data_IF_339427062613
#
_entry.id   IF_339427062613
#
_cell.length_a   1.000
_cell.length_b   1.000
_cell.length_c   1.000
_cell.angle_alpha   90.00
_cell.angle_beta   90.00
_cell.angle_gamma   90.00
#
_symmetry.space_group_name_H-M   'P 1'
#
loop_
_entity.id
_entity.type
_entity.pdbx_description
1 polymer ?
#
# COMPACT_ATOMS: atom_id res chain seq x y z
N UNK A 1 -10.88 11.02 -29.28
CA UNK A 1 -9.41 11.99 -30.19
C UNK A 1 -9.77 12.82 -30.41
N UNK A 2 -8.55 13.57 -30.18
CA UNK A 2 -8.54 14.58 -30.85
C UNK A 2 -7.71 15.02 -31.85
N UNK A 3 -8.52 15.62 -32.88
CA UNK A 3 -7.93 15.58 -34.17
C UNK A 3 -7.75 17.43 -34.75
N UNK A 4 -6.53 17.80 -34.77
CA UNK A 4 -6.66 19.42 -34.87
C UNK A 4 -6.64 19.66 -36.95
N UNK A 5 -6.83 18.39 -37.10
CA UNK A 5 -6.39 18.31 -39.01
C UNK A 5 -5.18 18.98 -39.01
N UNK A 6 -5.59 19.36 -40.09
CA UNK A 6 -4.01 20.02 -40.86
C UNK A 6 -3.62 21.19 -39.93
N UNK A 7 -2.67 21.54 -39.48
CA UNK A 7 -1.92 22.13 -38.69
C UNK A 7 -0.11 23.29 -39.27
N UNK A 8 0.19 24.09 -39.32
CA UNK A 8 1.28 24.92 -39.95
C UNK A 8 0.85 25.87 -40.82
N UNK A 9 2.52 26.43 -40.68
CA UNK A 9 2.32 27.69 -41.87
C UNK A 9 2.23 27.42 -43.68
N UNK A 10 1.31 27.91 -44.13
CA UNK A 10 1.16 27.47 -46.04
C UNK A 10 1.31 26.32 -46.25
N UNK A 11 2.85 25.78 -46.76
CA UNK A 11 3.17 24.82 -46.95
C UNK A 11 3.25 23.77 -46.25
N UNK A 12 3.58 24.11 -44.99
CA UNK A 12 4.52 23.15 -43.94
C UNK A 12 3.26 22.47 -43.17
N UNK A 13 1.84 22.44 -43.93
CA UNK A 13 1.00 22.07 -43.45
C UNK A 13 0.96 20.58 -42.84
N UNK A 14 1.26 19.53 -41.42
CA UNK A 14 0.98 18.49 -40.84
C UNK A 14 -0.13 18.31 -39.91
N UNK A 15 -0.38 17.16 -40.31
CA UNK A 15 -1.49 16.13 -38.96
C UNK A 15 -1.14 16.31 -37.84
N UNK A 16 -2.24 16.88 -37.30
CA UNK A 16 -1.57 16.73 -35.54
C UNK A 16 -3.33 16.02 -35.06
N UNK A 17 -2.76 15.20 -33.87
CA UNK A 17 -3.78 14.37 -33.53
C UNK A 17 -3.10 13.98 -32.33
N UNK A 18 -3.75 13.84 -31.43
CA UNK A 18 -3.91 13.37 -29.91
C UNK A 18 -5.34 12.51 -29.50
N UNK A 19 -4.39 11.52 -28.70
CA UNK A 19 -5.59 10.72 -27.88
C UNK A 19 -5.74 11.05 -26.04
N UNK A 20 -6.63 11.90 -25.33
CA UNK A 20 -6.64 11.80 -24.08
C UNK A 20 -7.02 10.23 -23.41
N UNK A 21 -6.32 9.91 -22.98
CA UNK A 21 -6.36 8.43 -22.36
C UNK A 21 -6.33 8.87 -20.85
N UNK A 22 -7.39 8.20 -20.13
CA UNK A 22 -7.58 8.10 -18.14
C UNK A 22 -6.77 6.81 -17.69
N UNK A 23 -6.12 5.82 -18.40
CA UNK A 23 -5.59 4.98 -17.71
C UNK A 23 -4.90 4.97 -16.48
N UNK A 24 -4.34 5.66 -16.07
CA UNK A 24 -3.58 6.35 -14.83
C UNK A 24 -4.83 6.04 -13.92
N UNK A 25 -5.88 6.91 -14.04
CA UNK A 25 -6.90 7.09 -13.28
C UNK A 25 -7.66 5.43 -13.09
N UNK A 26 -7.88 4.63 -14.05
CA UNK A 26 -8.42 3.21 -13.59
C UNK A 26 -7.53 3.03 -12.68
N UNK A 27 -6.09 2.96 -13.03
CA UNK A 27 -5.00 1.78 -12.10
C UNK A 27 -5.20 2.80 -10.67
N UNK A 28 -5.23 3.86 -10.62
CA UNK A 28 -5.51 4.66 -9.14
C UNK A 28 -7.27 3.75 -8.73
N UNK A 29 -8.22 3.84 -9.05
CA UNK A 29 -9.24 3.37 -8.72
C UNK A 29 -8.82 1.62 -7.84
N UNK A 30 -8.61 0.97 -9.18
CA UNK A 30 -8.19 -0.14 -8.77
C UNK A 30 -7.57 -0.37 -7.10
N UNK A 31 -6.35 0.30 -7.89
CA UNK A 31 -5.50 0.53 -6.53
C UNK A 31 -6.13 1.02 -5.05
N UNK A 32 -7.38 1.26 -4.88
CA UNK A 32 -8.15 2.14 -4.19
C UNK A 32 -9.10 0.78 -3.72
N UNK A 33 -9.45 0.42 -4.51
CA UNK A 33 -10.14 -0.94 -4.41
C UNK A 33 -9.40 -1.95 -3.69
N UNK A 34 -8.13 -2.05 -3.95
CA UNK A 34 -7.32 -2.76 -3.00
C UNK A 34 -6.84 -2.09 -1.43
N UNK A 35 -7.58 -1.10 -1.21
CA UNK A 35 -6.96 -1.00 -0.02
C UNK A 35 -5.71 0.21 -0.23
N UNK A 36 -5.26 -0.03 -1.04
CA UNK A 36 -3.93 0.98 -1.92
C UNK A 36 -4.33 2.62 -2.38
N UNK A 37 -3.68 3.48 -1.70
CA UNK A 37 -3.87 4.96 -2.67
C UNK A 37 -5.19 5.43 -2.36
N UNK A 38 -5.96 4.76 -1.26
CA UNK A 38 -7.12 5.17 -1.26
C UNK A 38 -7.23 6.97 -0.97
N UNK A 39 -6.45 6.96 0.18
CA UNK A 39 -6.07 8.76 0.43
C UNK A 39 -6.36 9.87 -0.77
N UNK A 40 -5.53 9.23 -1.91
CA UNK A 40 -5.04 9.94 -2.94
C UNK A 40 -5.98 10.05 -3.97
N UNK A 41 -7.14 9.06 -4.36
CA UNK A 41 -8.54 8.98 -4.63
C UNK A 41 -9.58 9.74 -4.34
N UNK A 42 -9.54 10.11 -2.79
CA UNK A 42 -10.03 10.50 -2.21
C UNK A 42 -9.89 12.47 -1.72
N UNK A 43 -8.38 12.51 -2.60
CA UNK A 43 -8.13 14.29 -2.61
C UNK A 43 -8.28 14.49 -4.35
N UNK A 44 -9.58 13.88 -5.06
CA UNK A 44 -9.48 14.42 -6.22
C UNK A 44 -11.01 15.06 -5.94
N UNK A 45 -11.43 16.35 -6.19
CA UNK A 45 -12.25 16.80 -6.36
C UNK A 45 -12.77 18.09 -7.31
N UNK A 46 -12.14 18.44 -7.88
CA UNK A 46 -12.00 19.49 -9.03
C UNK A 46 -11.94 18.89 -10.15
N UNK A 47 -12.56 19.01 -11.90
CA UNK A 47 -12.28 18.70 -12.65
C UNK A 47 -10.54 18.97 -13.43
N UNK A 48 -10.17 20.15 -12.52
CA UNK A 48 -8.42 20.52 -12.90
C UNK A 48 -7.81 18.99 -12.12
N UNK A 49 -8.04 18.38 -11.16
CA UNK A 49 -7.37 17.30 -10.59
C UNK A 49 -7.26 16.32 -11.22
N UNK A 50 -7.71 15.80 -12.56
CA UNK A 50 -8.28 14.75 -13.51
C UNK A 50 -7.25 14.49 -14.52
N UNK A 51 -6.26 16.27 -14.38
CA UNK A 51 -5.23 16.21 -15.57
C UNK A 51 -3.72 15.49 -15.04
N UNK A 52 -3.77 15.50 -13.98
CA UNK A 52 -2.48 15.11 -12.99
C UNK A 52 -2.31 12.96 -13.36
N UNK A 53 -4.11 12.39 -13.96
CA UNK A 53 -3.95 11.13 -14.00
C UNK A 53 -5.18 10.70 -15.43
N UNK A 54 -4.68 11.75 -16.34
CA UNK A 54 -4.68 11.95 -17.76
C UNK A 54 -3.37 11.97 -18.14
N UNK A 55 -3.19 10.59 -19.35
CA UNK A 55 -2.08 10.69 -20.26
C UNK A 55 -2.27 11.25 -21.92
N UNK A 56 -1.81 11.20 -22.48
CA UNK A 56 -1.76 11.93 -23.63
C UNK A 56 -0.99 10.44 -24.87
N UNK A 57 -1.99 10.28 -25.69
CA UNK A 57 -1.43 9.48 -26.55
C UNK A 57 -0.89 10.17 -27.86
N UNK A 58 0.38 9.91 -28.87
CA UNK A 58 0.55 10.89 -29.39
C UNK A 58 0.58 10.24 -31.03
N UNK A 59 -0.56 10.30 -31.30
CA UNK A 59 -0.97 9.40 -32.77
C UNK A 59 -0.32 10.17 -34.21
N UNK A 60 -0.05 11.47 -34.05
CA UNK A 60 0.26 12.40 -35.58
C UNK A 60 0.76 13.50 -34.55
N UNK A 61 1.94 14.05 -35.31
CA UNK A 61 2.54 15.21 -34.31
C UNK A 61 3.09 15.80 -35.57
N UNK A 62 3.01 17.54 -35.58
CA UNK A 62 4.14 18.02 -36.00
C UNK A 62 5.37 17.73 -36.02
N UNK A 63 6.50 18.29 -37.05
CA UNK A 63 7.77 18.08 -36.48
C UNK A 63 8.11 19.00 -35.76
N UNK A 64 7.90 20.30 -35.44
CA UNK A 64 7.81 20.98 -34.30
C UNK A 64 7.81 20.37 -32.73
N UNK A 65 6.24 20.18 -32.59
CA UNK A 65 6.01 19.23 -31.32
C UNK A 65 6.50 18.13 -31.40
N UNK A 66 6.91 17.36 -32.49
CA UNK A 66 7.29 15.95 -32.39
C UNK A 66 9.00 16.50 -31.66
N UNK A 67 9.52 17.76 -32.11
CA UNK A 67 11.09 17.43 -31.62
C UNK A 67 10.99 18.29 -30.50
N UNK A 68 10.04 19.21 -29.68
CA UNK A 68 9.85 19.63 -28.11
C UNK A 68 9.38 17.97 -27.11
N UNK A 69 8.61 17.40 -28.22
CA UNK A 69 7.94 15.76 -26.81
C UNK A 69 9.82 15.11 -27.40
N UNK A 70 10.24 15.21 -27.98
CA UNK A 70 11.67 14.27 -28.01
C UNK A 70 12.41 15.09 -26.56
N UNK A 71 12.95 16.25 -27.13
CA UNK A 71 13.31 17.11 -26.13
C UNK A 71 12.77 17.02 -24.58
N UNK A 72 11.55 16.60 -24.32
CA UNK A 72 10.98 16.93 -23.08
C UNK A 72 11.19 15.14 -22.70
N UNK A 73 11.22 14.10 -23.30
CA UNK A 73 11.38 12.33 -22.94
C UNK A 73 13.12 12.40 -22.79
N UNK A 74 13.95 13.53 -23.41
CA UNK A 74 15.51 13.17 -23.09
C UNK A 74 15.49 14.10 -22.08
N UNK A 75 15.02 15.02 -21.00
CA UNK A 75 15.03 15.78 -19.52
C UNK A 75 14.68 14.74 -19.32
N UNK A 76 13.35 14.04 -19.30
CA UNK A 76 12.89 12.84 -18.38
C UNK A 76 13.62 11.28 -18.15
N UNK A 77 14.96 11.30 -19.33
CA UNK A 77 15.46 9.76 -19.10
C UNK A 77 15.87 9.77 -18.10
N UNK A 78 15.72 8.15 -17.99
CA UNK A 78 16.19 7.43 -16.55
C UNK A 78 17.74 8.03 -16.82
N UNK A 79 18.63 8.22 -15.18
CA UNK A 79 19.97 8.50 -15.17
C UNK A 79 20.82 7.58 -14.66
N UNK A 80 20.09 6.34 -14.92
CA UNK A 80 21.01 5.15 -14.05
C UNK A 80 20.68 4.05 -15.27
N UNK A 81 20.98 2.99 -15.23
CA UNK A 81 21.34 1.66 -16.62
C UNK A 81 20.02 0.41 -15.78
N UNK A 82 19.35 0.40 -16.76
CA UNK A 82 18.07 -0.83 -16.14
C UNK A 82 16.85 0.23 -15.10
N UNK A 83 17.02 1.42 -15.55
CA UNK A 83 15.98 2.28 -15.35
C UNK A 83 14.60 2.02 -16.44
N UNK A 84 13.78 2.07 -16.22
CA UNK A 84 12.55 2.08 -17.52
C UNK A 84 12.41 3.38 -17.43
N UNK A 85 12.00 4.24 -18.42
CA UNK A 85 11.58 5.60 -18.58
C UNK A 85 10.13 5.59 -18.12
N UNK A 86 9.85 6.76 -17.13
CA UNK A 86 8.65 7.28 -16.31
C UNK A 86 7.42 7.12 -17.63
N UNK A 87 8.10 7.68 -18.95
CA UNK A 87 6.62 7.28 -19.49
C UNK A 87 6.86 6.60 -20.77
N UNK A 88 6.18 5.70 -20.88
CA UNK A 88 5.89 4.71 -21.58
C UNK A 88 6.05 5.24 -23.16
N UNK A 89 6.47 4.59 -23.97
CA UNK A 89 6.43 4.73 -25.40
C UNK A 89 5.59 5.60 -26.22
N UNK A 90 5.18 6.58 -26.93
CA UNK A 90 4.38 6.97 -27.67
C UNK A 90 3.08 7.96 -26.71
N UNK A 91 3.58 7.86 -25.38
CA UNK A 91 2.74 8.76 -24.55
C UNK A 91 3.35 9.57 -23.91
N UNK A 92 2.36 10.33 -23.03
CA UNK A 92 3.20 11.58 -22.25
C UNK A 92 2.44 12.10 -21.51
N UNK A 93 2.57 12.37 -19.76
CA UNK A 93 1.65 12.80 -19.09
C UNK A 93 0.75 13.71 -19.78
N UNK A 94 -0.14 14.27 -19.60
CA UNK A 94 -1.00 15.15 -19.76
C UNK A 94 -0.26 16.72 -19.48
N UNK A 95 0.32 17.23 -18.20
CA UNK A 95 0.83 17.86 -17.67
C UNK A 95 2.11 18.63 -18.28
N UNK A 96 3.09 17.33 -18.09
CA UNK A 96 4.46 17.53 -19.34
C UNK A 96 3.80 17.81 -21.19
N UNK A 97 3.14 17.68 -21.60
CA UNK A 97 2.71 17.78 -22.92
C UNK A 97 1.65 19.07 -23.04
N UNK A 98 1.15 19.80 -22.21
CA UNK A 98 0.32 21.04 -21.88
C UNK A 98 1.51 21.65 -22.03
N UNK A 99 2.75 21.66 -21.36
CA UNK A 99 3.47 22.50 -20.71
C UNK A 99 4.58 22.94 -22.26
N UNK A 100 4.47 22.20 -23.19
CA UNK A 100 5.18 22.06 -24.58
C UNK A 100 4.50 23.73 -25.34
N UNK A 101 3.24 23.80 -24.96
CA UNK A 101 2.57 25.20 -25.70
C UNK A 101 2.47 26.33 -24.99
N UNK A 102 2.22 27.48 -25.22
CA UNK A 102 2.44 28.52 -24.99
C UNK A 102 1.80 29.74 -25.87
N UNK A 103 1.17 31.10 -25.26
CA UNK A 103 0.94 31.85 -26.50
C UNK A 103 2.12 32.81 -26.70
N UNK A 104 2.11 33.25 -27.52
CA UNK A 104 3.92 33.95 -27.81
C UNK A 104 3.62 35.20 -29.36
N UNK A 105 2.26 35.56 -28.68
CA UNK A 105 1.48 37.04 -29.05
C UNK A 105 1.33 36.52 -30.89
N UNK A 106 1.78 37.49 -31.86
CA UNK A 106 2.03 37.79 -33.12
C UNK A 106 3.26 36.00 -33.61
N UNK A 107 3.73 35.46 -32.84
CA UNK A 107 5.02 34.59 -32.88
C UNK A 107 4.47 33.10 -32.80
N UNK A 108 2.73 33.04 -32.11
CA UNK A 108 2.18 31.87 -31.50
C UNK A 108 2.29 30.92 -32.91
N UNK A 109 2.98 29.73 -32.91
CA UNK A 109 3.03 28.50 -33.79
C UNK A 109 1.63 28.41 -34.15
N UNK A 110 1.33 28.13 -35.07
CA UNK A 110 -0.30 27.26 -35.40
C UNK A 110 -1.02 26.20 -34.68
N UNK A 111 0.69 25.42 -33.90
CA UNK A 111 0.36 24.28 -33.65
C UNK A 111 0.10 24.49 -31.95
N UNK A 112 0.86 25.50 -31.39
CA UNK A 112 0.79 26.10 -30.07
C UNK A 112 -1.10 26.77 -30.00
N UNK A 113 -1.21 27.73 -31.10
CA UNK A 113 -2.29 27.99 -31.04
C UNK A 113 -3.54 27.25 -31.13
N UNK A 114 -3.78 26.34 -31.49
CA UNK A 114 -4.96 24.71 -31.93
C UNK A 114 -4.83 23.89 -30.43
N UNK A 115 -3.33 23.53 -30.03
CA UNK A 115 -3.47 22.84 -28.86
C UNK A 115 -4.47 23.84 -27.45
N UNK A 116 -3.92 25.23 -27.69
CA UNK A 116 -4.32 26.15 -26.47
C UNK A 116 -6.01 26.57 -26.79
N UNK A 117 -6.16 26.55 -27.75
CA UNK A 117 -8.17 26.65 -28.39
C UNK A 117 -8.28 25.78 -27.68
N UNK A 118 -8.12 24.77 -28.17
CA UNK A 118 -8.67 23.44 -27.80
C UNK A 118 -8.67 22.69 -25.96
N UNK A 119 -7.77 23.47 -25.76
CA UNK A 119 -7.48 23.17 -23.89
C UNK A 119 -8.57 23.90 -23.65
N UNK A 120 -8.85 25.13 -23.70
CA UNK A 120 -10.31 25.73 -23.03
C UNK A 120 -11.34 25.33 -24.07
N UNK A 121 -11.48 24.72 -24.55
CA UNK A 121 -12.64 24.01 -25.30
C UNK A 121 -13.93 23.46 -24.46
N UNK A 122 -14.96 23.51 -24.68
CA UNK A 122 -16.27 23.18 -23.90
C UNK A 122 -15.79 21.36 -23.55
N UNK A 123 -14.98 20.52 -25.03
CA UNK A 123 -15.13 19.28 -25.29
C UNK A 123 -13.84 19.01 -24.00
N UNK A 124 -12.99 19.69 -23.48
CA UNK A 124 -11.98 19.77 -23.22
C UNK A 124 -12.61 19.58 -21.30
N UNK A 125 -13.51 20.68 -21.25
CA UNK A 125 -14.37 20.78 -19.87
C UNK A 125 -15.32 19.55 -19.77
N UNK A 126 -15.90 19.49 -20.87
CA UNK A 126 -16.87 17.93 -20.54
C UNK A 126 -16.32 16.57 -20.05
N UNK A 127 -14.78 16.23 -20.89
CA UNK A 127 -13.60 15.17 -20.81
C UNK A 127 -13.79 15.02 -19.29
N UNK A 128 -13.04 16.25 -19.13
CA UNK A 128 -12.43 16.28 -17.33
C UNK A 128 -13.94 16.07 -16.31
N UNK A 129 -14.91 16.87 -16.81
CA UNK A 129 -16.22 16.73 -15.58
C UNK A 129 -16.87 15.44 -15.78
N UNK A 130 -16.69 14.52 -17.16
CA UNK A 130 -17.02 12.86 -17.41
C UNK A 130 -15.78 12.23 -16.25
N UNK A 131 -14.89 12.28 -16.44
CA UNK A 131 -13.44 11.59 -15.83
C UNK A 131 -14.02 11.76 -13.96
N UNK A 132 -14.17 13.18 -13.74
CA UNK A 132 -14.11 13.33 -12.07
C UNK A 132 -15.34 12.80 -12.00
N UNK A 133 -16.79 12.51 -12.49
CA UNK A 133 -17.89 11.79 -12.38
C UNK A 133 -17.08 10.43 -12.00
N UNK A 134 -16.73 9.57 -12.91
CA UNK A 134 -16.48 8.46 -12.82
C UNK A 134 -15.42 8.38 -11.26
N UNK A 135 -15.07 9.30 -10.97
CA UNK A 135 -13.91 9.34 -9.85
C UNK A 135 -14.86 9.29 -8.81
N UNK A 136 -15.88 10.08 -8.93
CA UNK A 136 -17.05 10.62 -7.85
C UNK A 136 -17.45 9.29 -7.35
N UNK A 137 -18.01 8.04 -8.64
CA UNK A 137 -18.85 7.09 -8.55
C UNK A 137 -17.92 5.93 -7.85
N UNK A 138 -16.73 6.12 -7.94
CA UNK A 138 -15.51 5.44 -7.28
C UNK A 138 -15.58 5.66 -5.75
N UNK A 139 -15.29 6.74 -5.24
CA UNK A 139 -15.29 7.21 -4.08
C UNK A 139 -16.19 7.02 -3.17
N UNK A 140 -17.77 6.77 -4.02
CA UNK A 140 -18.79 6.58 -3.30
C UNK A 140 -18.86 5.21 -3.16
N UNK A 141 -18.37 4.22 -3.55
CA UNK A 141 -18.11 2.38 -3.44
C UNK A 141 -17.21 2.19 -2.92
N UNK A 142 -16.11 2.89 -2.59
CA UNK A 142 -14.96 2.55 -1.65
C UNK A 142 -15.35 1.84 -0.71
N UNK A 143 -16.02 2.68 0.33
CA UNK A 143 -16.42 1.81 1.94
C UNK A 143 -17.55 0.93 1.81
N UNK A 144 -18.21 0.33 0.63
CA UNK A 144 -19.17 -0.53 0.69
C UNK A 144 -18.93 -1.42 1.42
N UNK A 145 -17.76 -2.42 1.75
CA UNK A 145 -17.77 -3.85 1.64
C UNK A 145 -16.92 -4.09 2.72
N UNK A 146 -15.55 -3.18 3.20
CA UNK A 146 -14.68 -3.42 3.97
C UNK A 146 -14.56 -2.67 5.10
N UNK A 147 -14.59 -3.13 6.19
CA UNK A 147 -13.84 -2.28 7.65
C UNK A 147 -12.99 -1.13 7.38
N UNK A 148 -11.72 -1.63 7.14
CA UNK A 148 -10.67 -0.76 6.73
C UNK A 148 -11.14 0.40 5.55
N UNK A 149 -12.00 0.13 4.71
CA UNK A 149 -11.83 0.94 3.58
C UNK A 149 -13.00 1.71 4.59
N UNK A 150 -13.74 1.85 5.28
CA UNK A 150 -14.76 2.50 5.71
C UNK A 150 -13.91 3.13 6.63
N UNK A 151 -13.06 2.58 7.62
CA UNK A 151 -12.38 3.59 8.93
C UNK A 151 -11.44 4.38 8.14
N UNK A 152 -10.61 4.37 6.89
CA UNK A 152 -9.82 5.28 6.21
C UNK A 152 -10.86 6.04 5.81
N UNK A 153 -12.10 6.11 5.15
CA UNK A 153 -12.41 6.88 4.21
C UNK A 153 -13.36 8.11 5.55
N UNK A 154 -14.00 7.35 6.21
CA UNK A 154 -14.07 8.56 7.76
C UNK A 154 -12.75 8.75 7.92
N UNK A 155 -12.18 8.22 8.22
CA UNK A 155 -10.75 9.64 9.02
C UNK A 155 -10.27 10.36 7.84
N UNK A 156 -10.44 10.44 6.74
CA UNK A 156 -10.07 11.26 5.38
C UNK A 156 -10.65 12.72 5.15
N UNK A 157 -12.34 12.04 5.39
CA UNK A 157 -13.49 12.72 5.26
C UNK A 157 -13.80 13.45 6.50
N UNK A 158 -13.38 12.67 7.76
CA UNK A 158 -13.23 13.77 9.26
C UNK A 158 -11.88 14.94 9.55
N UNK A 159 -11.26 14.54 8.10
CA UNK A 159 -9.45 15.10 8.16
C UNK A 159 -8.57 14.77 9.82
N UNK A 160 -9.10 13.86 9.55
CA UNK A 160 -8.16 13.43 10.85
C UNK A 160 -7.42 12.24 10.70
N UNK A 161 -7.21 11.63 9.32
CA UNK A 161 -6.09 10.98 8.84
C UNK A 161 -4.93 11.24 8.88
N UNK A 162 -3.59 10.20 9.04
CA UNK A 162 -2.37 10.95 9.26
C UNK A 162 -2.21 11.62 8.28
N UNK A 163 -2.02 11.15 7.07
CA UNK A 163 -1.76 12.27 5.70
C UNK A 163 -2.26 13.30 6.00
N UNK A 164 -3.38 13.87 6.46
CA UNK A 164 -3.86 14.94 6.44
C UNK A 164 -3.18 16.07 6.92
N UNK A 165 -2.45 15.72 8.05
CA UNK A 165 -1.28 16.79 8.66
C UNK A 165 -0.26 16.48 8.12
N UNK A 166 -0.01 16.33 6.64
CA UNK A 166 1.05 16.27 5.94
C UNK A 166 0.65 17.44 4.62
N UNK A 167 1.89 17.68 3.91
CA UNK A 167 1.85 18.40 2.94
C UNK A 167 1.49 18.01 1.89
N UNK A 168 0.37 18.21 0.55
CA UNK A 168 0.06 17.75 -0.38
C UNK A 168 0.88 16.88 -1.40
N UNK A 169 2.13 17.52 -1.55
CA UNK A 169 3.19 16.45 -2.32
C UNK A 169 3.52 15.45 -1.53
N UNK A 170 3.92 15.53 -0.15
CA UNK A 170 4.45 14.74 0.64
C UNK A 170 3.82 13.71 1.24
N UNK A 171 2.00 13.70 1.41
CA UNK A 171 1.24 13.27 1.42
C UNK A 171 1.12 11.93 -0.17
N UNK A 172 0.77 12.65 -1.46
CA UNK A 172 0.99 11.93 -2.34
C UNK A 172 2.09 11.21 -2.37
N UNK A 173 3.17 11.48 -2.29
CA UNK A 173 4.91 10.66 -2.59
C UNK A 173 4.61 9.07 -1.58
N UNK A 174 4.03 9.18 -0.16
CA UNK A 174 3.58 8.74 0.50
C UNK A 174 2.59 7.31 -0.06
N UNK A 175 1.48 8.37 -0.52
CA UNK A 175 0.67 7.07 -0.97
C UNK A 175 1.47 5.86 -1.89
N UNK A 176 2.76 6.40 -2.56
CA UNK A 176 2.95 5.32 -3.88
C UNK A 176 4.28 4.34 -3.08
N UNK A 177 4.77 4.99 -2.16
CA UNK A 177 5.76 4.01 -1.80
C UNK A 177 5.95 2.58 -1.37
N UNK A 178 4.94 2.49 -0.76
CA UNK A 178 4.30 0.83 -0.89
C UNK A 178 3.12 -0.07 -1.45
N UNK A 179 3.93 0.04 -2.66
CA UNK A 179 3.10 -0.92 -3.49
C UNK A 179 3.20 -2.44 -3.76
N UNK A 180 1.55 -2.42 -3.54
CA UNK A 180 1.05 -4.01 -3.23
C UNK A 180 1.65 -4.88 -4.47
N UNK A 181 2.38 -6.31 -3.54
CA UNK A 181 2.30 -7.21 -4.48
C UNK A 181 1.10 -7.92 -4.76
N UNK A 182 1.04 -8.70 -6.00
CA UNK A 182 0.21 -10.14 -6.20
C UNK A 182 0.12 -11.00 -5.27
N UNK A 183 -1.18 -10.91 -4.60
CA UNK A 183 -1.08 -11.96 -3.90
C UNK A 183 -0.64 -13.39 -4.31
N UNK A 184 0.21 -14.04 -3.28
CA UNK A 184 0.65 -15.28 -3.76
C UNK A 184 0.30 -16.37 -2.73
N UNK A 185 -1.50 -16.76 -2.20
CA UNK A 185 -1.78 -17.86 -1.75
C UNK A 185 -2.82 -18.38 -2.38
N UNK A 186 -3.60 -19.07 -2.16
CA UNK A 186 -4.25 -19.90 -2.77
C UNK A 186 -5.93 -18.95 -2.07
N UNK A 187 -7.12 -19.45 -2.94
CA UNK A 187 -7.89 -18.93 -2.29
C UNK A 187 -8.74 -19.69 -0.90
N UNK A 188 -8.30 -20.90 -0.44
CA UNK A 188 -8.40 -21.78 0.79
C UNK A 188 -8.05 -21.04 1.44
N UNK A 189 -6.19 -20.65 1.75
CA UNK A 189 -5.57 -20.30 2.41
C UNK A 189 -6.46 -19.07 3.23
N UNK A 190 -6.93 -18.25 2.03
CA UNK A 190 -7.20 -16.76 2.42
C UNK A 190 -8.37 -16.99 3.17
N UNK A 191 -9.23 -18.18 3.01
CA UNK A 191 -10.50 -18.10 3.85
C UNK A 191 -10.24 -18.63 4.70
N UNK A 192 -9.30 -19.96 5.15
CA UNK A 192 -8.95 -20.27 6.82
C UNK A 192 -8.47 -19.31 7.35
N UNK A 193 -7.30 -18.52 6.54
CA UNK A 193 -7.26 -17.56 7.62
C UNK A 193 -7.94 -15.91 8.42
N UNK A 194 -9.12 -16.31 7.46
CA UNK A 194 -10.35 -15.36 7.88
C UNK A 194 -10.99 -15.94 8.83
N UNK A 195 -11.27 -16.59 8.79
CA UNK A 195 -11.90 -17.77 9.90
C UNK A 195 -11.13 -18.02 11.49
N UNK A 196 -9.66 -17.92 11.23
CA UNK A 196 -8.94 -18.10 12.04
C UNK A 196 -9.02 -16.60 12.62
N UNK A 197 -8.88 -15.55 11.76
CA UNK A 197 -8.72 -14.10 12.17
C UNK A 197 -10.10 -13.40 13.30
N UNK A 198 -11.53 -14.09 12.81
CA UNK A 198 -12.36 -13.90 13.28
C UNK A 198 -12.83 -14.71 15.11
N UNK A 199 -11.97 -15.64 15.56
CA UNK A 199 -11.62 -16.14 16.52
C UNK A 199 -12.13 -14.99 17.50
N UNK A 200 -12.82 -14.94 18.56
CA UNK A 200 -12.38 -13.99 19.41
C UNK A 200 -11.41 -13.80 20.85
N UNK A 201 -11.13 -15.37 20.51
CA UNK A 201 -9.94 -14.96 21.79
C UNK A 201 -8.84 -15.20 21.16
N UNK A 202 -8.43 -15.18 19.87
CA UNK A 202 -7.32 -15.29 19.56
C UNK A 202 -6.42 -13.69 19.78
N UNK A 203 -5.50 -13.24 20.47
CA UNK A 203 -4.95 -11.75 20.92
C UNK A 203 -3.46 -11.71 20.28
N UNK A 204 -2.79 -11.88 19.55
CA UNK A 204 -2.25 -11.69 19.03
C UNK A 204 -1.78 -13.21 17.42
N UNK A 205 -0.83 -12.61 16.64
CA UNK A 205 -0.89 -13.06 15.17
C UNK A 205 0.83 -12.69 15.01
N UNK A 206 1.37 -13.63 14.11
CA UNK A 206 3.04 -13.71 14.03
C UNK A 206 2.73 -14.10 12.22
N UNK A 207 3.36 -13.22 11.68
CA UNK A 207 3.69 -13.65 10.05
C UNK A 207 4.84 -13.65 9.71
N UNK A 208 5.08 -14.94 8.86
CA UNK A 208 6.69 -14.72 8.77
C UNK A 208 5.91 -15.56 7.06
N UNK A 209 6.86 -15.03 6.12
CA UNK A 209 6.63 -14.59 4.69
C UNK A 209 7.44 -13.61 3.77
N UNK A 210 7.33 -13.74 2.82
CA UNK A 210 7.93 -12.77 1.35
C UNK A 210 7.00 -11.35 1.75
N UNK A 211 5.71 -10.90 2.31
CA UNK A 211 5.28 -10.25 2.66
C UNK A 211 3.82 -9.96 1.81
N UNK A 212 3.17 -11.33 1.39
CA UNK A 212 1.72 -10.96 0.83
C UNK A 212 1.08 -9.81 1.71
N UNK A 213 0.54 -8.62 0.56
CA UNK A 213 -0.23 -7.78 1.07
C UNK A 213 -1.76 -7.45 1.06
N UNK A 214 -2.49 -8.87 0.85
CA UNK A 214 -3.47 -9.63 1.38
C UNK A 214 -3.86 -10.34 2.47
N UNK A 215 -2.49 -10.83 3.25
CA UNK A 215 -2.28 -11.65 4.42
C UNK A 215 -2.50 -10.34 5.56
N UNK A 216 -1.38 -9.32 4.85
CA UNK A 216 -1.13 -7.96 5.98
C UNK A 216 -2.62 -7.04 6.34
N UNK A 217 -3.40 -6.99 4.96
CA UNK A 217 -4.50 -6.47 4.94
C UNK A 217 -5.81 -6.77 5.72
N UNK A 218 -5.79 -8.38 5.41
CA UNK A 218 -6.37 -9.04 6.02
C UNK A 218 -6.42 -9.16 7.93
N UNK A 219 -5.09 -8.89 8.46
CA UNK A 219 -4.84 -8.63 9.88
C UNK A 219 -5.20 -7.35 10.30
N UNK A 220 -4.91 -6.32 9.25
CA UNK A 220 -4.99 -5.28 9.91
C UNK A 220 -6.62 -4.71 9.74
N UNK A 221 -7.34 -5.02 8.79
CA UNK A 221 -8.95 -5.01 9.23
C UNK A 221 -9.32 -5.77 9.86
N UNK A 222 -9.28 -6.78 10.08
CA UNK A 222 -9.28 -7.51 11.77
C UNK A 222 -9.34 -6.73 12.98
N UNK A 223 -7.79 -6.34 13.22
CA UNK A 223 -7.55 -5.67 14.14
C UNK A 223 -8.15 -4.34 14.35
N UNK A 224 -8.56 -3.44 13.01
CA UNK A 224 -9.39 -2.20 13.37
C UNK A 224 -10.64 -2.57 13.63
N UNK A 225 -11.72 -4.18 13.03
CA UNK A 225 -12.59 -3.93 13.36
C UNK A 225 -12.81 -4.45 15.00
N UNK A 226 -11.74 -4.82 15.68
CA UNK A 226 -11.69 -5.59 17.28
C UNK A 226 -11.46 -3.98 18.28
N UNK A 227 -10.47 -3.01 17.51
CA UNK A 227 -10.37 -1.77 17.91
C UNK A 227 -11.82 -0.64 18.11
N UNK A 228 -12.50 -0.80 16.92
CA UNK A 228 -13.92 -0.23 16.83
C UNK A 228 -14.71 -0.94 18.03
N UNK A 229 -14.87 -2.74 17.97
CA UNK A 229 -16.03 -3.33 18.95
C UNK A 229 -15.58 -3.23 20.57
N UNK A 230 -14.32 -3.14 20.87
CA UNK A 230 -13.81 -3.34 21.97
C UNK A 230 -13.84 -1.89 22.69
N UNK A 231 -13.22 -0.96 21.86
CA UNK A 231 -13.05 0.58 22.59
C UNK A 231 -11.45 0.87 22.77
N UNK A 232 -10.41 -0.76 22.83
CA UNK A 232 -9.35 -0.72 23.17
C UNK A 232 -8.08 0.09 21.70
N UNK A 233 -7.33 1.04 22.40
CA UNK A 233 -6.02 0.87 21.17
C UNK A 233 -5.77 -0.29 20.39
N UNK A 234 -5.70 0.52 18.93
CA UNK A 234 -5.73 -0.39 17.95
C UNK A 234 -4.36 -2.21 18.12
N UNK A 235 -3.50 -1.70 18.55
CA UNK A 235 -2.37 -2.66 18.61
C UNK A 235 -2.62 -3.83 20.07
N UNK A 236 -3.66 -3.23 21.09
CA UNK A 236 -3.87 -4.07 22.33
C UNK A 236 -5.28 -4.64 21.44
N UNK A 237 -6.22 -4.45 20.43
CA UNK A 237 -7.22 -5.26 19.86
C UNK A 237 -7.05 -6.30 19.36
N UNK A 238 -5.93 -6.80 18.89
CA UNK A 238 -5.01 -7.58 17.98
C UNK A 238 -3.84 -6.93 17.90
N UNK A 239 -2.33 -7.71 18.43
CA UNK A 239 -1.33 -7.72 18.51
C UNK A 239 -0.58 -8.35 16.95
N UNK A 240 -0.39 -7.83 16.25
CA UNK A 240 -0.12 -7.91 14.90
C UNK A 240 1.86 -7.97 14.37
N UNK A 241 2.61 -9.14 14.30
CA UNK A 241 3.88 -9.19 14.20
C UNK A 241 4.42 -9.75 12.87
N UNK A 242 4.78 -9.19 12.16
CA UNK A 242 5.57 -9.48 10.72
C UNK A 242 7.00 -9.58 10.72
N UNK A 243 7.31 -10.74 10.08
CA UNK A 243 8.47 -11.05 9.34
C UNK A 243 8.48 -11.06 8.21
N UNK A 244 8.96 -9.70 7.26
CA UNK A 244 8.55 -10.01 5.79
C UNK A 244 9.38 -8.90 5.07
N UNK A 245 9.49 -9.22 3.78
CA UNK A 245 10.75 -8.70 2.82
C UNK A 245 9.75 -7.37 2.46
N UNK A 246 8.32 -7.55 1.87
CA UNK A 246 7.65 -6.53 2.01
C UNK A 246 6.78 -6.34 2.77
N UNK A 247 6.81 -4.74 3.07
CA UNK A 247 5.59 -4.03 4.21
C UNK A 247 4.57 -3.60 3.51
N UNK A 248 3.62 -2.87 4.18
CA UNK A 248 2.62 -1.99 4.21
C UNK A 248 2.99 -1.00 5.10
N UNK A 249 2.03 0.37 4.18
CA UNK A 249 2.02 1.63 5.26
C UNK A 249 1.08 1.62 6.45
N UNK A 250 1.77 1.14 7.93
CA UNK A 250 0.41 1.48 8.67
C UNK A 250 -0.18 2.84 8.75
N UNK A 251 0.11 3.78 8.79
CA UNK A 251 -0.20 5.12 8.74
C UNK A 251 -0.95 5.40 7.80
N UNK A 252 -1.27 4.90 6.58
CA UNK A 252 -2.50 4.93 5.86
C UNK A 252 -3.63 3.92 5.95
N UNK A 253 -3.32 3.12 6.32
CA UNK A 253 -3.78 2.25 7.05
C UNK A 253 -5.19 2.80 8.58
N UNK A 254 -4.16 3.41 9.30
CA UNK A 254 -4.20 3.77 10.62
C UNK A 254 -4.41 1.88 11.48
N UNK A 255 -3.26 1.26 11.03
CA UNK A 255 -3.20 0.32 11.62
C UNK A 255 -1.69 -0.07 12.36
N UNK A 256 -1.45 -0.61 13.44
CA UNK A 256 -0.39 -1.54 14.22
C UNK A 256 0.51 -2.73 13.48
N UNK A 257 1.01 -2.86 12.60
CA UNK A 257 1.87 -4.36 12.48
C UNK A 257 3.74 -3.57 12.80
N UNK A 258 3.82 -4.68 13.82
CA UNK A 258 4.86 -5.00 14.05
C UNK A 258 6.11 -5.81 13.30
N UNK A 259 6.81 -4.70 12.22
CA UNK A 259 7.99 -5.29 11.08
C UNK A 259 9.06 -5.48 11.28
N UNK A 260 9.54 -6.71 11.92
CA UNK A 260 10.93 -7.18 12.30
C UNK A 260 11.68 -7.56 10.54
N UNK A 261 13.41 -7.23 11.11
CA UNK A 261 13.97 -7.30 10.46
C UNK A 261 14.72 -9.01 10.32
N UNK A 262 14.65 -9.11 11.55
CA UNK A 262 15.79 -10.60 12.39
C UNK A 262 14.68 -10.79 13.58
N UNK A 263 14.24 -12.13 13.52
CA UNK A 263 13.36 -13.15 14.65
C UNK A 263 11.88 -12.19 14.35
N UNK A 264 11.29 -13.24 14.98
CA UNK A 264 9.57 -12.72 14.89
C UNK A 264 9.32 -13.20 16.02
N UNK A 265 8.32 -11.94 16.75
CA UNK A 265 7.27 -12.89 18.11
C UNK A 265 6.47 -13.77 18.42
N UNK A 266 6.66 -14.63 18.78
CA UNK A 266 5.46 -15.21 19.21
C UNK A 266 3.92 -15.27 18.92
N UNK A 267 3.19 -16.04 18.31
CA UNK A 267 2.12 -15.38 18.43
C UNK A 267 0.70 -16.33 18.59
N UNK A 268 -0.37 -16.14 19.05
CA UNK A 268 -1.33 -17.24 19.56
C UNK A 268 -1.64 -17.53 18.38
N UNK A 269 -1.70 -17.38 16.74
CA UNK A 269 -2.07 -17.60 15.44
C UNK A 269 -0.33 -17.02 14.87
N UNK A 270 0.36 -18.56 14.60
CA UNK A 270 1.83 -17.75 12.97
C UNK A 270 1.12 -18.64 12.07
N UNK A 271 1.30 -17.80 11.34
CA UNK A 271 0.92 -17.69 9.93
C UNK A 271 2.22 -18.00 9.01
N UNK A 272 3.13 -18.95 8.27
CA UNK A 272 3.91 -19.48 7.71
C UNK A 272 3.20 -19.78 5.82
N UNK A 273 3.68 -17.87 5.09
CA UNK A 273 3.65 -17.59 4.11
C UNK A 273 4.30 -18.34 3.00
N UNK A 274 5.72 -18.60 3.74
CA UNK A 274 6.77 -18.88 2.65
C UNK A 274 7.53 -17.80 2.22
N UNK A 275 8.65 -18.03 1.57
CA UNK A 275 9.74 -17.05 1.07
C UNK A 275 10.28 -16.65 1.91
N UNK A 276 10.65 -17.12 3.10
CA UNK A 276 11.53 -16.43 4.18
C UNK A 276 12.31 -17.76 4.90
N UNK A 277 13.55 -18.02 4.58
CA UNK A 277 14.36 -18.59 5.55
C UNK A 277 14.41 -20.16 4.74
N UNK A 278 15.40 -20.86 4.82
CA UNK A 278 15.41 -22.26 4.02
C UNK A 278 14.68 -23.07 5.65
N UNK A 279 14.57 -22.87 6.86
CA UNK A 279 14.02 -23.47 8.29
C UNK A 279 12.81 -23.87 7.55
N UNK A 280 11.95 -24.92 7.86
CA UNK A 280 10.76 -25.53 7.97
C UNK A 280 10.23 -24.88 9.36
N UNK A 281 8.98 -24.61 9.50
CA UNK A 281 7.95 -24.75 11.07
C UNK A 281 8.24 -25.70 11.38
N UNK A 282 8.67 -27.22 11.40
CA UNK A 282 8.57 -28.64 11.65
C UNK A 282 9.98 -28.47 11.93
N UNK A 283 11.46 -27.78 11.98
CA UNK A 283 12.45 -27.56 12.37
C UNK A 283 12.31 -26.78 13.77
N UNK A 284 12.21 -25.84 13.06
CA UNK A 284 11.34 -24.35 14.40
C UNK A 284 11.31 -25.19 15.68
N UNK A 285 10.28 -25.85 15.69
CA UNK A 285 9.34 -26.77 16.66
C UNK A 285 9.98 -27.54 17.32
N UNK A 286 10.90 -29.00 16.56
CA UNK A 286 10.81 -29.67 16.96
C UNK A 286 12.35 -29.83 16.82
N UNK A 287 13.52 -29.03 15.94
CA UNK A 287 14.84 -29.12 16.14
C UNK A 287 15.08 -28.21 17.51
N UNK A 288 14.94 -27.03 17.26
CA UNK A 288 14.94 -25.41 17.63
C UNK A 288 14.08 -25.06 19.12
N UNK A 289 13.02 -26.37 19.88
CA UNK A 289 12.66 -26.08 20.46
C UNK A 289 11.05 -24.64 20.55
N UNK A 290 11.42 -23.85 19.42
CA UNK A 290 10.27 -22.74 19.41
C UNK A 290 8.79 -23.15 19.69
N UNK A 291 8.80 -22.20 21.04
CA UNK A 291 6.91 -21.93 21.11
C UNK A 291 6.22 -20.93 19.87
N UNK A 292 5.76 -21.34 19.01
CA UNK A 292 5.21 -20.34 17.98
C UNK A 292 3.57 -20.22 17.93
N UNK A 293 3.31 -20.47 18.78
CA UNK A 293 1.56 -20.23 18.87
C UNK A 293 0.52 -21.72 19.30
N UNK A 294 -0.84 -21.14 19.52
CA UNK A 294 -1.62 -22.66 19.57
C UNK A 294 -2.23 -22.74 18.39
N UNK A 295 -2.22 -22.24 17.20
CA UNK A 295 -2.68 -21.94 15.87
C UNK A 295 -1.39 -22.46 15.29
N UNK A 296 -1.34 -23.04 14.10
CA UNK A 296 -0.28 -22.74 13.16
C UNK A 296 -1.04 -22.34 12.05
N UNK A 297 -1.02 -21.63 10.93
CA UNK A 297 -1.72 -21.87 9.25
C UNK A 297 -0.27 -21.78 8.57
N UNK A 298 -0.17 -23.00 7.87
CA UNK A 298 1.24 -22.85 6.98
C UNK A 298 0.77 -22.71 5.22
N UNK A 299 1.52 -21.97 4.70
CA UNK A 299 1.32 -22.34 2.86
C UNK A 299 1.56 -23.37 2.16
N UNK A 300 2.33 -24.39 2.66
CA UNK A 300 3.05 -25.36 2.49
C UNK A 300 2.64 -26.64 3.66
N UNK A 301 2.32 -27.99 2.87
CA UNK A 301 2.71 -29.32 4.28
C UNK A 301 4.00 -29.55 4.57
N UNK A 302 3.59 -29.46 5.98
CA UNK A 302 4.85 -29.29 7.28
C UNK A 302 5.05 -31.04 7.17
N UNK A 303 4.40 -31.95 7.01
CA UNK A 303 4.08 -32.96 7.55
C UNK A 303 3.84 -33.09 9.48
N UNK A 304 3.50 -34.15 9.57
CA UNK A 304 3.20 -34.06 10.96
C UNK A 304 4.13 -33.49 12.02
N UNK A 305 3.37 -32.24 12.66
CA UNK A 305 4.28 -31.54 13.94
C UNK A 305 3.79 -31.92 15.42
N UNK A 306 4.93 -32.42 15.87
CA UNK A 306 4.61 -32.99 17.44
C UNK A 306 4.14 -31.55 18.17
N UNK A 307 2.83 -32.55 18.69
CA UNK A 307 1.95 -31.27 19.45
C UNK A 307 0.96 -30.73 19.27
N UNK A 308 0.88 -30.88 17.56
CA UNK A 308 -0.38 -30.16 17.01
C UNK A 308 -1.10 -31.23 16.41
N UNK A 309 -2.09 -31.07 15.90
CA UNK A 309 -3.73 -32.04 15.46
C UNK A 309 -2.93 -31.57 13.73
N UNK A 310 -3.15 -32.12 13.13
CA UNK A 310 -3.26 -32.09 11.47
C UNK A 310 -4.75 -31.98 10.99
N UNK A 311 -5.27 -30.67 10.42
CA UNK A 311 -6.19 -30.48 9.83
C UNK A 311 -5.91 -30.91 8.26
N UNK A 312 -5.98 -32.11 7.73
CA UNK A 312 -6.07 -32.05 6.18
C UNK A 312 -7.06 -31.65 5.50
N UNK A 313 -7.04 -30.88 4.18
CA UNK A 313 -7.88 -31.06 3.36
C UNK A 313 -7.93 -29.73 2.24
N UNK A 314 -8.97 -29.84 1.42
CA UNK A 314 -8.52 -28.94 0.55
C UNK A 314 -9.28 -27.49 0.96
N UNK A 315 -8.38 -26.93 1.77
CA UNK A 315 -9.07 -25.78 3.02
C UNK A 315 -9.83 -26.57 4.44
N UNK A 316 -9.24 -28.13 4.40
CA UNK A 316 -9.82 -28.37 5.75
C UNK A 316 -11.01 -29.96 5.99
N UNK A 317 -10.69 -30.93 6.72
CA UNK A 317 -11.63 -31.70 6.84
C UNK A 317 -11.44 -32.42 9.07
N UNK A 318 -12.63 -32.14 9.39
CA UNK A 318 -12.81 -32.46 10.50
C UNK A 318 -12.01 -32.99 11.97
N UNK A 319 -12.39 -32.62 13.01
CA UNK A 319 -12.83 -33.32 14.47
C UNK A 319 -12.94 -34.69 14.35
N UNK A 320 -12.37 -35.26 15.11
CA UNK A 320 -12.67 -36.56 15.92
C UNK A 320 -13.48 -38.31 15.90
N UNK A 321 -12.68 -38.97 16.96
CA UNK A 321 -13.16 -40.16 17.19
C UNK A 321 -12.28 -41.66 17.01
N UNK A 322 -12.13 -42.77 16.96
CA UNK A 322 -11.09 -43.29 16.64
C UNK A 322 -11.45 -44.75 16.50
N UNK A 323 -10.83 -45.47 15.26
CA UNK A 323 -11.11 -47.22 15.36
C UNK A 323 -9.95 -47.51 14.28
N UNK A 324 -8.97 -48.46 14.64
CA UNK A 324 -8.42 -49.70 14.35
C UNK A 324 -7.57 -49.38 12.98
N UNK A 325 -6.60 -51.03 12.88
CA UNK A 325 -5.36 -50.72 11.80
C UNK A 325 -5.96 -51.33 10.64
N UNK A 326 -5.19 -50.65 9.41
CA UNK A 326 -4.14 -50.63 8.43
C UNK A 326 -5.08 -51.71 7.28
N UNK A 327 -4.32 -51.50 5.64
CA UNK A 327 -3.02 -51.34 5.02
C UNK A 327 -2.84 -50.58 4.28
N UNK A 328 -2.05 -50.53 3.79
CA UNK A 328 -1.15 -50.55 2.13
C UNK A 328 -1.27 -49.68 1.30
N UNK A 329 0.11 -49.20 0.76
CA UNK A 329 0.70 -47.99 -0.49
C UNK A 329 -0.62 -48.65 -1.48
N UNK A 330 0.15 -48.00 -2.51
CA UNK A 330 0.24 -47.71 -4.15
C UNK A 330 1.40 -46.98 -5.14
N UNK A 331 2.00 -47.22 -5.47
CA UNK A 331 3.20 -46.87 -6.73
C UNK A 331 2.43 -46.10 -7.04
N UNK A 332 2.47 -44.85 -8.11
CA UNK A 332 1.92 -44.36 -9.11
C UNK A 332 2.45 -42.90 -8.90
N UNK A 333 3.50 -42.52 -9.33
CA UNK A 333 4.72 -41.38 -9.75
C UNK A 333 3.24 -40.38 -10.26
N UNK A 334 2.74 -39.59 -9.88
CA UNK A 334 2.01 -38.38 -10.18
C UNK A 334 2.90 -37.22 -9.60
N UNK A 335 2.60 -35.71 -9.93
CA UNK A 335 3.45 -34.92 -9.63
C UNK A 335 2.55 -34.05 -8.74
N UNK A 336 3.47 -33.78 -7.34
CA UNK A 336 2.32 -33.02 -6.37
C UNK A 336 2.27 -31.57 -6.26
N UNK A 337 0.98 -31.32 -6.31
CA UNK A 337 0.34 -30.14 -6.14
C UNK A 337 0.67 -29.56 -4.40
N UNK A 338 0.99 -28.35 -4.09
CA UNK A 338 1.10 -28.11 -3.00
C UNK A 338 -0.18 -27.76 -2.53
N UNK A 339 -0.05 -29.18 -1.07
CA UNK A 339 -1.61 -28.83 -0.30
C UNK A 339 -0.72 -28.38 0.88
N UNK A 340 -1.56 -27.42 1.59
CA UNK A 340 -1.51 -26.26 2.48
C UNK A 340 -2.29 -26.04 3.62
N UNK A 341 -1.85 -26.44 4.75
CA UNK A 341 -2.48 -27.02 5.91
C UNK A 341 -2.80 -26.26 7.34
N UNK A 342 -3.25 -26.75 8.48
CA UNK A 342 -3.71 -26.07 9.42
C UNK A 342 -3.16 -26.99 10.87
N UNK A 343 -2.84 -26.16 11.88
CA UNK A 343 -2.15 -27.40 12.92
C UNK A 343 -3.16 -26.22 14.59
N UNK A 344 -3.46 -27.84 15.26
CA UNK A 344 -3.98 -26.81 16.71
C UNK A 344 -3.15 -27.69 17.89
N UNK A 345 -2.80 -26.90 18.88
CA UNK A 345 -2.54 -27.64 19.64
C UNK A 345 -3.43 -28.39 20.61
N UNK A 346 -2.95 -29.54 21.28
CA UNK A 346 -3.95 -30.17 22.78
C UNK A 346 -3.76 -29.58 23.94
N UNK A 347 -5.03 -29.65 24.63
CA UNK A 347 -5.06 -28.92 25.62
C UNK A 347 -4.85 -30.15 26.55
N UNK A 348 -3.53 -29.20 27.07
CA UNK A 348 -2.77 -29.78 28.89
C UNK A 348 -2.67 -28.46 29.53
N UNK A 349 -3.47 -28.18 30.57
CA UNK A 349 -3.26 -27.07 31.22
C UNK A 349 -2.30 -27.62 32.30
N UNK A 350 -1.25 -27.61 32.14
CA UNK A 350 -0.11 -27.35 33.11
C UNK A 350 -0.24 -26.03 33.47
N UNK A 351 -0.17 -25.35 34.36
CA UNK A 351 0.31 -24.14 35.19
C UNK A 351 1.71 -24.41 35.57
N UNK A 352 2.18 -23.91 35.54
CA UNK A 352 3.87 -23.81 36.13
C UNK A 352 3.72 -22.31 36.76
N UNK A 353 3.95 -22.70 38.17
CA UNK A 353 4.30 -21.38 38.93
C UNK A 353 5.58 -20.85 38.54
N UNK A 354 5.46 -19.88 38.38
CA UNK A 354 6.56 -18.87 38.63
C UNK A 354 6.32 -17.46 39.23
N UNK A 355 6.70 -17.18 40.15
CA UNK A 355 8.04 -16.49 40.47
C UNK A 355 7.68 -14.88 40.40
N UNK A 356 7.26 -14.66 41.51
CA UNK A 356 7.84 -12.82 42.16
C UNK A 356 8.99 -13.16 42.52
N UNK A 357 10.07 -12.33 41.48
CA UNK A 357 10.83 -11.24 41.48
C UNK A 357 11.07 -10.02 41.47
N UNK A 358 10.59 -9.34 42.72
CA UNK A 358 10.76 -7.60 42.15
C UNK A 358 11.81 -7.16 41.81
N UNK A 359 11.90 -6.36 41.19
CA UNK A 359 12.71 -5.32 41.12
C UNK A 359 12.43 -3.32 41.81
N UNK A 360 13.12 -3.48 43.02
CA UNK A 360 13.43 -2.38 43.62
C UNK A 360 14.53 -1.31 42.83
N UNK A 361 14.31 -0.03 42.57
CA UNK A 361 15.18 0.83 42.10
C UNK A 361 16.32 1.09 41.30
N UNK A 362 16.14 1.71 40.36
CA UNK A 362 17.27 2.19 40.50
C UNK A 362 17.20 3.91 39.66
N UNK A 363 16.86 5.15 39.43
CA UNK A 363 17.06 6.21 38.65
C UNK A 363 18.67 6.26 39.09
N UNK A 364 19.55 7.28 38.01
CA UNK A 364 20.55 8.24 38.26
C UNK A 364 19.99 9.52 37.70
N UNK A 365 20.11 10.91 38.87
CA UNK A 365 20.65 12.00 39.08
C UNK A 365 21.11 12.56 38.19
N UNK A 366 21.18 13.95 37.68
CA UNK A 366 21.79 14.45 36.99
C UNK A 366 23.37 14.91 38.02
N UNK A 367 24.49 15.38 37.17
CA UNK A 367 25.31 16.47 37.80
C UNK A 367 26.85 16.08 36.75
N UNK A 368 27.40 16.40 35.81
CA UNK A 368 27.65 17.73 35.81
C UNK A 368 29.01 18.27 35.61
N UNK A 369 29.50 18.50 34.95
CA UNK A 369 30.96 19.75 34.50
C UNK A 369 31.63 19.59 33.46
N UNK A 370 31.51 20.77 32.74
CA UNK A 370 32.70 20.95 31.92
C UNK A 370 32.54 20.62 30.21
N UNK A 371 33.11 21.17 29.21
CA UNK A 371 32.98 22.40 29.00
C UNK A 371 33.81 22.70 28.03
N UNK A 372 33.67 23.88 26.53
CA UNK A 372 33.85 24.58 25.71
C UNK A 372 33.41 24.46 24.71
N UNK A 373 32.54 25.73 24.34
CA UNK A 373 32.75 26.95 23.23
C UNK A 373 32.86 26.76 22.04
N UNK A 374 32.15 27.03 21.19
CA UNK A 374 32.14 27.83 20.39
C UNK A 374 30.79 28.12 19.66
N UNK A 375 30.76 29.49 19.46
CA UNK A 375 29.51 30.46 19.71
C UNK A 375 29.14 30.27 17.71
N UNK A 376 27.67 30.44 17.14
CA UNK A 376 27.70 30.44 16.08
C UNK A 376 28.08 31.63 15.04
N UNK A 377 27.54 31.31 13.82
CA UNK A 377 27.72 32.33 12.86
C UNK A 377 25.84 32.51 12.50
N UNK A 378 25.59 33.68 13.16
CA UNK A 378 24.60 34.12 12.68
C UNK A 378 24.63 35.24 11.00
N UNK A 379 24.20 35.15 9.89
CA UNK A 379 23.68 36.04 8.79
C UNK A 379 22.63 36.60 8.91
N UNK A 380 22.51 37.70 9.16
CA UNK A 380 20.76 38.75 9.37
C UNK A 380 20.29 38.88 7.78
N UNK A 381 19.02 39.12 8.20
CA UNK A 381 17.77 40.47 8.50
C UNK A 381 17.76 41.06 6.97
N UNK A 382 16.39 40.70 6.29
CA UNK A 382 16.02 42.20 5.71
C UNK A 382 14.75 41.61 6.33
N UNK A 383 13.71 42.54 7.58
CA UNK A 383 12.81 43.31 7.85
C UNK A 383 12.34 44.29 7.92
N UNK A 384 11.08 44.73 7.29
CA UNK A 384 10.22 45.42 6.90
C UNK A 384 8.90 45.12 6.67
N UNK A 385 7.14 45.41 6.52
CA UNK A 385 7.05 46.53 7.63
C UNK A 385 5.83 45.91 7.88
N UNK A 386 5.54 46.16 8.44
CA UNK A 386 4.03 46.60 9.34
C UNK A 386 3.42 45.16 10.17
N UNK A 387 2.52 44.83 11.65
CA UNK A 387 1.92 45.92 12.07
C UNK A 387 1.16 45.08 13.44
N UNK A 388 1.66 45.31 14.53
CA UNK A 388 1.12 44.80 15.95
C UNK A 388 0.13 45.53 16.26
N UNK A 389 -1.16 45.06 17.06
CA UNK A 389 -0.89 44.57 18.45
C UNK A 389 -1.64 43.06 18.65
N UNK A 390 -1.11 42.69 19.67
CA UNK A 390 -1.14 41.40 20.76
C UNK A 390 -2.56 41.75 21.27
N UNK A 391 -3.34 40.55 21.64
CA UNK A 391 -4.07 40.68 22.58
C UNK A 391 -4.11 39.29 23.30
N UNK A 392 -3.79 39.60 24.65
CA UNK A 392 -3.59 38.53 25.71
C UNK A 392 -5.32 37.79 25.97
N UNK A 393 -4.48 36.49 26.65
CA UNK A 393 -5.46 35.44 27.35
C UNK A 393 -6.45 36.40 28.61
N UNK A 394 -7.64 35.36 28.82
CA UNK A 394 -7.19 34.73 29.93
C UNK A 394 -7.43 32.88 30.40
#
# INVERSE_FOLDING_TARGET
VVDFGEVGFRNSKHRFRVRLESRPLMQLIEAADNAHRVYELLLIDRPGDIWAYTSVVLDELPPGVASRVARAREKCAPRSEGQIHAWPEGTMPFQDFDELFYWAWDDTEPEDEAWLNYRNSSVMHAYAEQSLAIVRAAQSRVDWNDHLLRHVVSRVRAGKHSYCYLDRRVALAKCQESIPNEPSHTPAFYKKLGDLLRDGELASVAYRANGDYRVLRMMATEQRRRAVRTGHAVGNALHLSALVNYTVDNEAWDSRIWFFSEGLAPGDLFIEGGGLGATTVKELIEEHGRRLGNHILSARDEGEIAGFDKELGDGLGRTGVPAGPRPAVDPAGRAVEPLELGWRQEGRVHLPAACRIGCRHQAPRADGSGGRRARPLAIASLASLRGEPLLECP
#
